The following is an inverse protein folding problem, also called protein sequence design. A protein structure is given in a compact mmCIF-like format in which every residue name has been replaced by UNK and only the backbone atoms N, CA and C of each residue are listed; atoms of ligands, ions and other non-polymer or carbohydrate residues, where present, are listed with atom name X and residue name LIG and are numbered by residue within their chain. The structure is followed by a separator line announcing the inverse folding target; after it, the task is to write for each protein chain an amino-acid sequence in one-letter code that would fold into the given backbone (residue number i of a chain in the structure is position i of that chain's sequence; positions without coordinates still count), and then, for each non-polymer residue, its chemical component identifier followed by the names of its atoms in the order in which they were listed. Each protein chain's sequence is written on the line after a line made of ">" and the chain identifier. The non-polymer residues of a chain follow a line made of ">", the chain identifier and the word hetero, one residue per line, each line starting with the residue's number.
data_IF_118539318149
#
_entry.id   IF_118539318149
#
_cell.length_a   1.000
_cell.length_b   1.000
_cell.length_c   1.000
_cell.angle_alpha   90.00
_cell.angle_beta   90.00
_cell.angle_gamma   90.00
#
_symmetry.space_group_name_H-M   'P 1'
#
loop_
_entity.id
_entity.type
_entity.pdbx_description
1 polymer ?
#
# COMPACT_ATOMS: atom_id res chain seq x y z
N UNK A 1 15.74 0.25 11.96
CA UNK A 1 14.49 0.71 11.34
C UNK A 1 15.66 0.36 9.75
N UNK A 2 15.26 0.58 8.65
CA UNK A 2 15.94 0.72 6.98
C UNK A 2 15.03 1.25 6.33
N UNK A 3 14.60 2.24 5.78
CA UNK A 3 13.96 2.47 5.08
C UNK A 3 13.77 1.71 3.45
N UNK A 4 13.27 0.97 3.19
CA UNK A 4 13.51 0.27 1.46
C UNK A 4 13.22 0.51 0.36
N UNK A 5 12.08 1.60 0.29
CA UNK A 5 11.10 1.74 -0.35
C UNK A 5 10.31 3.00 -0.11
N UNK A 6 10.18 4.33 -0.81
CA UNK A 6 9.33 5.22 -0.96
C UNK A 6 8.93 5.53 -2.33
N UNK A 7 7.48 5.97 -2.09
CA UNK A 7 6.53 6.09 -3.32
C UNK A 7 5.73 7.57 -2.89
N UNK A 8 5.13 7.93 -3.73
CA UNK A 8 4.51 9.07 -4.26
C UNK A 8 3.41 9.20 -4.87
N UNK A 9 2.38 9.87 -4.61
CA UNK A 9 1.49 9.74 -5.10
C UNK A 9 1.57 11.33 -6.01
N UNK A 10 0.67 11.56 -7.17
CA UNK A 10 0.51 12.07 -8.87
C UNK A 10 -0.42 12.88 -8.48
N UNK A 11 -0.41 14.39 -8.74
CA UNK A 11 -1.74 15.33 -8.85
C UNK A 11 -2.63 15.06 -10.24
N UNK A 12 -3.60 14.65 -10.23
CA UNK A 12 -4.44 14.49 -11.71
C UNK A 12 -4.93 15.40 -11.96
N UNK A 13 -4.76 16.11 -13.24
CA UNK A 13 -5.58 17.03 -14.22
C UNK A 13 -6.39 16.73 -15.67
N UNK A 14 -7.13 17.77 -15.73
CA UNK A 14 -7.76 17.69 -16.80
C UNK A 14 -7.62 19.36 -17.45
N UNK A 15 -7.07 19.83 -18.66
CA UNK A 15 -7.37 20.66 -19.18
C UNK A 15 -8.57 21.25 -19.88
N UNK A 16 -9.15 22.01 -19.73
CA UNK A 16 -10.46 22.00 -20.34
C UNK A 16 -10.62 22.81 -21.79
N UNK A 17 -10.80 21.93 -22.77
CA UNK A 17 -11.34 22.30 -24.33
C UNK A 17 -12.39 23.31 -24.62
N UNK A 18 -13.29 23.68 -23.59
CA UNK A 18 -14.66 24.40 -23.90
C UNK A 18 -15.86 24.05 -24.14
N UNK A 19 -15.58 22.41 -24.42
CA UNK A 19 -16.56 21.30 -25.15
C UNK A 19 -17.37 20.56 -24.40
N UNK A 20 -15.90 19.67 -23.59
CA UNK A 20 -16.26 18.52 -23.46
C UNK A 20 -16.41 18.80 -21.17
N UNK A 21 -17.38 17.97 -20.84
CA UNK A 21 -17.67 17.76 -19.57
C UNK A 21 -16.36 17.43 -18.55
N UNK A 22 -16.00 17.67 -17.27
CA UNK A 22 -14.77 17.10 -16.76
C UNK A 22 -14.89 15.99 -16.39
N UNK A 23 -16.09 15.47 -16.75
CA UNK A 23 -16.26 13.63 -16.75
C UNK A 23 -15.91 12.88 -17.82
N UNK A 24 -16.15 13.85 -19.29
CA UNK A 24 -15.69 13.26 -20.84
C UNK A 24 -13.85 13.46 -20.83
N UNK A 25 -13.51 14.98 -20.01
CA UNK A 25 -12.27 15.07 -19.83
C UNK A 25 -11.48 13.97 -19.49
N UNK A 26 -11.78 13.71 -18.07
CA UNK A 26 -11.20 12.46 -17.25
C UNK A 26 -10.93 11.17 -17.68
N UNK A 27 -11.85 10.72 -19.05
CA UNK A 27 -12.00 9.75 -19.38
C UNK A 27 -11.02 9.64 -20.74
N UNK A 28 -11.04 10.76 -21.64
CA UNK A 28 -10.46 11.23 -22.63
C UNK A 28 -8.82 11.35 -21.88
N UNK A 29 -8.36 12.37 -21.52
CA UNK A 29 -6.76 12.26 -20.97
C UNK A 29 -5.94 11.60 -20.05
N UNK A 30 -6.84 10.99 -19.18
CA UNK A 30 -6.64 10.40 -17.80
C UNK A 30 -6.84 8.81 -17.69
N UNK A 31 -8.16 8.23 -17.84
CA UNK A 31 -8.49 7.20 -18.24
C UNK A 31 -8.07 6.03 -19.16
N UNK A 32 -7.46 7.16 -20.49
CA UNK A 32 -6.80 6.10 -21.09
C UNK A 32 -5.19 5.57 -21.04
N UNK A 33 -4.65 6.11 -20.27
CA UNK A 33 -3.49 5.31 -19.38
C UNK A 33 -3.51 3.84 -19.24
N UNK A 34 -2.72 3.13 -20.22
CA UNK A 34 -3.19 1.76 -19.94
C UNK A 34 -2.96 1.12 -18.53
N UNK A 35 -2.47 1.89 -17.39
CA UNK A 35 -1.53 1.56 -16.58
C UNK A 35 -2.85 1.53 -15.53
N UNK A 36 -3.61 2.19 -15.78
CA UNK A 36 -5.43 2.22 -14.87
C UNK A 36 -5.90 1.13 -15.29
N UNK A 37 -7.12 0.61 -13.88
CA UNK A 37 -7.81 -0.27 -14.22
C UNK A 37 -8.50 -0.32 -12.70
N UNK A 38 -9.76 -0.96 -12.84
CA UNK A 38 -10.90 -1.11 -11.70
C UNK A 38 -10.31 -2.35 -10.27
N UNK A 39 -9.15 -3.14 -10.86
CA UNK A 39 -8.74 -4.19 -10.13
C UNK A 39 -7.82 -4.02 -9.64
N UNK A 40 -6.81 -4.71 -8.49
CA UNK A 40 -5.51 -4.34 -7.95
C UNK A 40 -4.21 -5.04 -8.78
N UNK A 41 -4.61 -5.60 -10.01
CA UNK A 41 -3.93 -5.87 -11.02
C UNK A 41 -2.88 -4.47 -11.87
N UNK A 42 -4.08 -3.13 -11.35
CA UNK A 42 -2.78 -1.93 -12.19
C UNK A 42 -2.71 -0.98 -10.85
N UNK A 43 -1.60 -0.84 -11.64
CA UNK A 43 -0.72 -0.01 -10.51
C UNK A 43 -1.12 1.16 -10.43
N UNK A 44 -2.72 1.93 -11.44
CA UNK A 44 -3.11 2.88 -11.37
C UNK A 44 -4.55 2.60 -10.85
N UNK A 45 -5.59 3.47 -10.13
CA UNK A 45 -6.80 3.25 -10.03
C UNK A 45 -7.69 4.39 -11.83
N UNK A 46 -8.43 3.24 -11.95
CA UNK A 46 -9.23 4.13 -13.02
C UNK A 46 -10.23 5.47 -12.10
N UNK A 47 -10.34 6.76 -12.47
CA UNK A 47 -10.81 7.72 -12.06
C UNK A 47 -12.29 7.50 -12.71
N UNK A 48 -13.15 7.42 -11.21
CA UNK A 48 -14.99 6.97 -11.36
C UNK A 48 -15.15 8.33 -10.84
N UNK A 49 -15.81 9.74 -10.91
CA UNK A 49 -15.75 10.72 -10.34
C UNK A 49 -17.08 10.52 -9.64
N UNK A 50 -18.12 9.85 -10.26
CA UNK A 50 -19.35 9.50 -9.49
C UNK A 50 -19.22 8.70 -8.08
N UNK A 51 -17.98 7.93 -8.09
CA UNK A 51 -17.72 6.91 -6.70
C UNK A 51 -16.72 7.20 -5.84
N UNK A 52 -16.10 8.67 -6.13
CA UNK A 52 -14.99 9.39 -5.29
C UNK A 52 -16.08 10.76 -4.59
N UNK A 53 -15.97 10.70 -3.56
CA UNK A 53 -16.68 12.01 -2.61
C UNK A 53 -15.66 12.97 -2.54
N UNK A 54 -14.30 12.19 -2.15
CA UNK A 54 -13.06 13.50 -2.39
C UNK A 54 -12.76 14.19 -3.43
N UNK A 55 -13.01 13.43 -4.85
CA UNK A 55 -12.69 14.18 -5.82
C UNK A 55 -13.88 15.14 -6.47
N UNK A 56 -15.44 14.33 -5.76
CA UNK A 56 -16.52 15.53 -6.01
C UNK A 56 -15.97 16.92 -4.99
N UNK A 57 -15.68 16.68 -3.52
CA UNK A 57 -15.65 17.75 -3.04
C UNK A 57 -14.19 19.05 -3.86
N UNK A 58 -12.98 17.91 -3.96
CA UNK A 58 -12.31 19.20 -4.83
C UNK A 58 -12.81 20.20 -5.88
N UNK A 59 -13.57 19.45 -6.53
CA UNK A 59 -13.89 19.98 -8.06
C UNK A 59 -14.90 21.45 -7.49
N UNK A 60 -15.68 20.81 -6.42
CA UNK A 60 -16.68 21.63 -5.42
C UNK A 60 -15.94 22.97 -5.25
N UNK A 61 -14.36 22.80 -4.53
CA UNK A 61 -13.73 23.56 -4.12
C UNK A 61 -12.94 24.39 -5.08
N UNK A 62 -13.08 24.26 -6.48
CA UNK A 62 -12.68 25.17 -7.40
C UNK A 62 -14.12 25.49 -8.16
N UNK A 63 -14.79 25.25 -7.94
CA UNK A 63 -16.33 25.93 -8.32
C UNK A 63 -16.87 24.65 -9.57
N UNK A 64 -16.69 23.78 -9.50
CA UNK A 64 -16.98 22.61 -10.99
C UNK A 64 -17.95 21.47 -9.86
N UNK A 65 -18.51 21.08 -11.04
CA UNK A 65 -19.48 19.69 -10.87
C UNK A 65 -18.62 18.79 -11.86
N UNK A 66 -19.12 17.28 -11.67
CA UNK A 66 -18.54 16.76 -13.29
C UNK A 66 -18.72 16.84 -14.72
N UNK A 67 -20.07 17.60 -14.54
CA UNK A 67 -20.87 18.14 -15.73
C UNK A 67 -20.52 19.22 -16.24
N UNK A 68 -19.49 20.17 -15.37
CA UNK A 68 -19.16 21.15 -16.18
C UNK A 68 -18.31 21.00 -17.07
N UNK A 69 -18.24 22.17 -17.94
CA UNK A 69 -17.42 22.28 -19.29
C UNK A 69 -16.56 23.71 -18.68
N UNK A 70 -14.87 23.00 -18.15
CA UNK A 70 -13.95 24.18 -18.23
C UNK A 70 -13.44 24.74 -19.29
N UNK A 71 -13.20 26.08 -18.98
CA UNK A 71 -12.85 26.75 -20.26
C UNK A 71 -11.76 26.42 -20.60
N UNK A 72 -11.53 26.74 -22.29
CA UNK A 72 -10.15 26.29 -22.95
C UNK A 72 -9.30 26.64 -22.51
N UNK A 73 -8.22 25.81 -22.03
CA UNK A 73 -6.90 25.99 -21.55
C UNK A 73 -6.91 25.94 -19.99
N UNK A 74 -8.02 25.76 -19.26
CA UNK A 74 -8.49 26.08 -17.83
C UNK A 74 -7.85 24.34 -17.54
N UNK A 75 -6.49 24.52 -16.59
CA UNK A 75 -6.51 23.80 -15.80
C UNK A 75 -7.62 22.93 -14.45
N UNK A 76 -8.04 22.12 -14.91
CA UNK A 76 -8.69 21.52 -13.60
C UNK A 76 -8.08 20.52 -12.83
N UNK A 77 -8.36 20.46 -11.36
CA UNK A 77 -7.64 19.62 -10.28
C UNK A 77 -8.29 18.30 -9.86
N UNK A 78 -8.36 16.90 -10.42
CA UNK A 78 -9.41 16.03 -10.26
C UNK A 78 -8.59 15.36 -9.02
N UNK A 79 -7.74 15.51 -8.88
CA UNK A 79 -7.33 14.30 -7.26
C UNK A 79 -5.68 14.93 -6.79
N UNK A 80 -5.66 14.86 -6.14
CA UNK A 80 -4.35 16.06 -5.02
C UNK A 80 -3.54 14.83 -5.08
N UNK A 81 -3.72 14.08 -4.33
CA UNK A 81 -3.51 12.47 -4.13
C UNK A 81 -3.69 11.45 -4.84
N UNK A 82 -2.84 11.81 -5.93
CA UNK A 82 -2.86 10.31 -6.65
C UNK A 82 -2.69 8.85 -5.97
N UNK A 83 -3.26 7.79 -6.52
CA UNK A 83 -2.30 6.14 -5.95
C UNK A 83 -0.93 6.63 -5.73
N UNK A 84 -0.30 6.85 -5.21
CA UNK A 84 0.92 6.45 -4.36
C UNK A 84 1.76 5.20 -4.70
N UNK A 85 2.11 5.75 -6.60
CA UNK A 85 2.63 4.61 -7.22
C UNK A 85 4.07 5.22 -7.87
N UNK A 86 4.19 6.41 -8.09
CA UNK A 86 5.75 6.69 -8.52
C UNK A 86 6.84 6.47 -7.61
N UNK A 87 7.48 5.67 -7.85
CA UNK A 87 9.35 5.42 -7.12
C UNK A 87 9.68 6.87 -6.78
N UNK A 88 10.32 6.84 -5.32
CA UNK A 88 10.73 8.13 -5.20
C UNK A 88 12.02 7.62 -3.84
N UNK A 89 12.33 6.18 -4.09
CA UNK A 89 13.07 5.57 -2.84
C UNK A 89 14.42 6.35 -2.99
N UNK A 90 15.25 6.99 -4.26
CA UNK A 90 16.34 7.24 -4.31
C UNK A 90 16.35 9.08 -3.81
N UNK A 91 15.34 9.63 -4.36
CA UNK A 91 15.60 10.60 -3.46
C UNK A 91 14.84 11.23 -2.46
N UNK A 92 14.90 9.83 -1.16
CA UNK A 92 14.65 10.67 0.23
C UNK A 92 15.44 11.08 1.03
N UNK A 93 15.41 11.68 1.15
CA UNK A 93 16.96 12.61 2.40
C UNK A 93 17.19 11.92 3.82
N UNK A 94 18.60 11.69 3.98
CA UNK A 94 18.70 10.48 4.85
C UNK A 94 18.13 11.01 6.73
N UNK A 95 17.38 12.17 6.71
CA UNK A 95 16.90 12.62 7.97
C UNK A 95 15.46 12.02 7.76
N UNK A 96 15.00 12.04 6.57
CA UNK A 96 13.69 11.75 6.20
C UNK A 96 13.22 10.29 6.49
N UNK A 97 14.54 9.65 6.11
CA UNK A 97 14.69 8.19 6.39
C UNK A 97 14.78 7.65 7.73
N UNK A 98 15.73 8.35 8.24
CA UNK A 98 16.01 8.38 10.24
C UNK A 98 14.65 8.76 10.76
N UNK A 99 13.90 9.58 10.07
CA UNK A 99 12.38 10.18 11.03
C UNK A 99 11.39 8.93 10.82
N UNK A 100 11.18 8.58 9.92
CA UNK A 100 10.19 7.23 9.47
C UNK A 100 10.42 6.24 9.90
N UNK A 101 12.24 5.93 10.53
CA UNK A 101 12.47 4.47 10.56
C UNK A 101 12.43 4.70 12.22
N UNK A 102 12.68 5.87 12.79
CA UNK A 102 12.18 5.94 14.34
C UNK A 102 10.73 5.86 14.86
N UNK A 103 9.99 6.42 13.86
CA UNK A 103 8.64 6.21 13.96
C UNK A 103 7.53 4.61 14.36
N UNK A 104 8.30 3.93 13.20
CA UNK A 104 8.19 2.49 12.87
C UNK A 104 8.72 1.77 14.58
N UNK A 105 9.68 1.94 14.64
CA UNK A 105 10.31 1.62 15.90
C UNK A 105 9.65 2.00 17.52
N UNK A 106 9.50 3.37 17.17
CA UNK A 106 8.32 3.85 18.48
C UNK A 106 7.28 3.28 19.05
N UNK A 107 6.47 2.69 17.56
CA UNK A 107 5.38 1.88 17.90
C UNK A 107 5.55 0.39 17.56
N UNK A 108 6.85 -0.05 17.80
CA UNK A 108 7.14 -1.52 18.26
C UNK A 108 7.11 -2.48 16.89
N UNK A 109 7.32 -1.76 15.35
CA UNK A 109 6.59 -2.68 13.99
C UNK A 109 7.96 -3.15 13.64
N UNK A 110 8.08 -4.43 13.30
CA UNK A 110 9.52 -4.78 12.88
C UNK A 110 9.42 -4.31 11.11
N UNK A 111 8.14 -4.56 10.58
CA UNK A 111 7.74 -4.10 9.19
C UNK A 111 7.09 -3.01 9.40
N UNK A 112 7.10 -1.97 9.09
CA UNK A 112 5.70 -0.97 9.31
C UNK A 112 5.71 0.37 7.10
N UNK A 113 4.40 0.57 6.96
CA UNK A 113 4.47 1.69 5.78
C UNK A 113 4.29 2.64 6.99
N UNK A 114 4.98 4.01 6.49
CA UNK A 114 4.71 5.21 7.24
C UNK A 114 4.66 5.99 6.19
N UNK A 115 3.38 6.46 6.13
CA UNK A 115 2.30 7.92 5.24
C UNK A 115 2.59 9.15 5.58
N UNK A 116 3.74 9.98 5.14
CA UNK A 116 4.08 11.54 5.32
C UNK A 116 3.43 12.21 3.94
N UNK A 117 4.08 13.54 4.49
CA UNK A 117 3.28 14.78 3.50
C UNK A 117 4.74 15.49 3.81
N UNK A 118 4.85 16.08 2.76
CA UNK A 118 6.06 16.72 2.69
C UNK A 118 5.65 17.47 0.99
N UNK A 119 6.25 18.86 1.06
CA UNK A 119 6.73 19.58 0.09
C UNK A 119 7.98 18.83 -1.13
N UNK A 120 9.06 18.42 -0.59
CA UNK A 120 10.12 17.34 -1.28
C UNK A 120 10.77 16.95 0.05
N UNK A 121 10.56 15.67 -0.55
CA UNK A 121 10.85 14.55 0.11
C UNK A 121 12.48 14.07 -0.01
N UNK A 122 13.29 15.09 -0.59
CA UNK A 122 14.69 15.08 -0.57
C UNK A 122 15.43 16.69 0.03
N UNK A 123 14.66 17.16 1.32
CA UNK A 123 14.54 17.74 2.38
C UNK A 123 13.96 17.22 3.46
N UNK A 124 14.93 17.76 4.66
CA UNK A 124 14.51 17.26 5.97
C UNK A 124 13.03 18.08 5.86
N UNK A 125 12.09 17.47 6.73
CA UNK A 125 10.69 17.25 6.69
C UNK A 125 10.54 18.93 7.52
N UNK A 126 11.16 19.41 9.05
CA UNK A 126 10.94 20.61 9.59
C UNK A 126 11.31 21.72 8.33
N UNK A 127 11.72 21.60 7.16
CA UNK A 127 12.32 22.40 5.78
C UNK A 127 11.46 22.44 5.33
N UNK A 128 10.62 21.82 4.77
CA UNK A 128 9.34 21.66 4.61
C UNK A 128 7.59 21.44 4.56
N UNK A 129 7.60 21.78 5.52
CA UNK A 129 6.58 21.97 6.92
C UNK A 129 5.98 20.42 6.57
N UNK A 130 6.78 19.33 6.40
CA UNK A 130 6.06 17.97 5.96
C UNK A 130 6.47 17.14 7.75
N UNK A 131 4.91 16.29 7.58
CA UNK A 131 4.77 15.18 8.80
C UNK A 131 4.47 13.89 8.22
N UNK A 132 5.08 13.32 10.03
CA UNK A 132 4.21 12.15 9.51
C UNK A 132 2.50 11.26 9.77
N UNK A 133 1.78 11.16 9.03
CA UNK A 133 0.60 11.28 9.48
C UNK A 133 0.15 9.89 10.29
N UNK A 134 1.00 8.36 9.00
CA UNK A 134 0.37 7.52 9.92
C UNK A 134 1.42 6.11 9.63
N UNK A 135 1.13 5.31 10.94
CA UNK A 135 2.55 4.07 10.37
C UNK A 135 1.31 2.78 10.66
N UNK A 136 1.62 2.28 9.60
CA UNK A 136 0.47 1.02 9.02
C UNK A 136 1.31 -0.07 9.99
N UNK A 137 1.13 -1.13 10.08
CA UNK A 137 1.39 -3.01 10.02
C UNK A 137 1.53 -3.65 9.38
N UNK A 138 0.59 -3.24 8.35
CA UNK A 138 0.21 -4.16 7.28
C UNK A 138 0.50 -3.42 5.86
N UNK A 139 1.73 -3.04 5.44
CA UNK A 139 2.13 -2.01 4.11
C UNK A 139 1.30 -2.79 3.16
N UNK A 140 0.71 -2.11 1.86
CA UNK A 140 1.06 -2.73 0.68
C UNK A 140 2.16 -2.46 -0.21
N UNK A 141 2.15 -3.86 -0.71
CA UNK A 141 3.52 -3.74 -1.37
C UNK A 141 3.59 -3.53 -2.93
N UNK A 142 2.57 -4.01 -3.81
CA UNK A 142 2.18 -3.46 -4.66
C UNK A 142 3.10 -2.23 -5.56
N UNK A 143 3.15 -1.15 -4.93
CA UNK A 143 3.50 0.19 -5.40
C UNK A 143 4.73 0.06 -5.31
N UNK A 144 5.25 -0.27 -4.59
CA UNK A 144 7.18 -0.68 -4.57
C UNK A 144 7.20 -1.99 -5.46
N UNK A 145 6.69 -2.87 -5.83
CA UNK A 145 7.11 -4.03 -6.55
C UNK A 145 6.97 -3.47 -8.25
N UNK A 146 5.71 -2.61 -8.19
CA UNK A 146 5.36 -2.46 -9.43
C UNK A 146 4.94 -1.13 -9.97
N UNK A 147 5.55 -0.05 -9.55
CA UNK A 147 4.98 1.00 -9.62
C UNK A 147 4.79 1.86 -11.01
N UNK A 148 3.92 3.03 -11.12
CA UNK A 148 3.29 3.39 -12.37
C UNK A 148 4.72 3.86 -13.13
N UNK A 149 5.37 4.50 -12.38
CA UNK A 149 6.29 5.52 -12.99
C UNK A 149 7.81 5.73 -11.53
N UNK A 150 9.00 5.45 -12.01
CA UNK A 150 10.11 4.99 -11.50
C UNK A 150 10.60 3.52 -11.75
N UNK A 151 11.63 3.28 -10.39
CA UNK A 151 11.96 2.00 -10.64
C UNK A 151 11.61 0.93 -9.58
N UNK A 152 11.19 -0.57 -9.69
CA UNK A 152 10.41 -1.25 -9.08
C UNK A 152 11.42 -1.68 -7.80
N UNK A 153 11.31 -1.59 -6.63
CA UNK A 153 12.20 -1.65 -5.37
C UNK A 153 11.89 -3.65 -4.64
N UNK A 154 13.15 -4.06 -4.40
CA UNK A 154 13.01 -5.75 -3.59
C UNK A 154 12.88 -5.38 -2.53
N UNK A 155 11.25 -4.67 -2.06
CA UNK A 155 10.70 -4.92 -0.71
C UNK A 155 10.66 -6.39 -0.25
N UNK A 156 9.90 -7.09 -0.95
CA UNK A 156 9.99 -8.44 -0.54
C UNK A 156 10.76 -9.31 -0.05
N UNK A 157 12.13 -9.23 -1.32
CA UNK A 157 13.14 -9.88 -0.76
C UNK A 157 14.04 -9.20 0.62
N UNK A 158 13.85 -7.51 0.60
CA UNK A 158 14.29 -7.27 1.69
C UNK A 158 13.35 -7.76 3.43
N UNK A 159 12.14 -7.93 3.57
CA UNK A 159 11.56 -8.46 4.21
C UNK A 159 11.81 -9.97 4.31
N UNK A 160 12.21 -10.58 3.66
CA UNK A 160 12.24 -12.04 3.95
C UNK A 160 13.73 -12.00 4.81
N UNK A 161 14.85 -11.40 4.00
CA UNK A 161 16.11 -10.96 4.31
C UNK A 161 16.06 -10.67 5.72
N UNK A 162 15.18 -9.65 6.35
CA UNK A 162 14.87 -9.54 7.76
C UNK A 162 14.54 -10.65 8.76
N UNK A 163 13.77 -11.15 8.53
CA UNK A 163 12.76 -12.25 9.15
C UNK A 163 13.52 -13.76 9.08
N UNK A 164 14.54 -13.32 8.55
CA UNK A 164 15.08 -15.03 8.42
C UNK A 164 16.58 -14.99 8.29
N UNK A 165 17.34 -15.52 9.08
CA UNK A 165 18.88 -15.75 8.57
C UNK A 165 19.27 -16.17 6.68
N UNK A 166 20.27 -15.94 7.14
CA UNK A 166 21.10 -16.45 5.65
C UNK A 166 20.60 -18.01 5.33
N UNK A 167 20.92 -18.79 6.53
CA UNK A 167 20.48 -20.25 6.85
C UNK A 167 19.70 -20.84 6.67
N UNK A 168 18.16 -20.20 7.02
CA UNK A 168 17.02 -20.39 7.54
C UNK A 168 16.04 -19.93 5.94
N UNK A 169 15.45 -21.33 5.84
CA UNK A 169 14.01 -21.22 4.68
C UNK A 169 12.87 -20.48 4.69
N UNK A 170 13.23 -20.18 5.77
CA UNK A 170 11.41 -19.39 6.40
C UNK A 170 10.36 -20.61 6.26
N UNK A 171 10.76 -22.04 5.87
CA UNK A 171 9.94 -22.74 5.16
C UNK A 171 8.72 -22.71 6.75
N UNK A 172 7.48 -23.30 6.90
CA UNK A 172 6.62 -23.29 7.54
C UNK A 172 5.99 -24.91 7.11
N UNK A 173 6.50 -26.10 7.84
CA UNK A 173 5.87 -27.43 7.24
C UNK A 173 4.47 -27.38 7.39
N UNK A 174 3.49 -27.76 6.45
CA UNK A 174 2.11 -27.79 6.88
C UNK A 174 1.60 -29.28 6.67
N UNK A 175 0.57 -29.49 7.90
CA UNK A 175 -0.07 -30.94 7.97
C UNK A 175 -1.32 -30.51 7.60
N UNK A 176 -1.94 -31.15 6.46
CA UNK A 176 -3.20 -31.19 6.05
C UNK A 176 -3.99 -32.51 6.72
N UNK A 177 -4.88 -32.19 7.58
CA UNK A 177 -5.95 -33.50 7.64
C UNK A 177 -6.87 -33.81 7.17
N UNK A 178 -7.45 -34.79 6.64
CA UNK A 178 -8.99 -34.55 5.32
C UNK A 178 -9.12 -35.91 5.80
N UNK A 179 -10.88 -36.20 5.78
CA UNK A 179 -11.33 -37.05 6.34
C UNK A 179 -12.87 -36.97 6.46
N UNK A 180 -13.75 -37.50 6.48
CA UNK A 180 -15.25 -37.51 7.04
C UNK A 180 -15.81 -37.90 8.63
N UNK A 181 -14.99 -38.71 9.52
CA UNK A 181 -14.91 -38.67 10.74
C UNK A 181 -13.74 -38.19 11.60
N UNK A 182 -13.62 -37.86 12.41
CA UNK A 182 -12.37 -37.65 13.43
C UNK A 182 -11.42 -36.50 13.06
N UNK A 183 -11.48 -36.07 11.63
CA UNK A 183 -10.48 -34.53 11.43
C UNK A 183 -10.23 -34.06 12.28
N UNK A 184 -11.18 -33.10 13.43
CA UNK A 184 -10.89 -32.26 14.62
C UNK A 184 -9.78 -32.81 15.48
N UNK A 185 -10.39 -34.44 15.96
CA UNK A 185 -9.05 -34.81 17.17
C UNK A 185 -7.64 -35.37 16.56
N UNK A 186 -7.95 -35.71 15.01
CA UNK A 186 -6.52 -36.07 14.54
C UNK A 186 -5.93 -34.84 14.52
N UNK A 187 -6.37 -33.75 14.25
CA UNK A 187 -5.59 -32.26 13.89
C UNK A 187 -4.98 -32.06 15.45
N UNK A 188 -6.04 -31.86 16.26
CA UNK A 188 -5.35 -31.43 17.92
C UNK A 188 -4.66 -32.34 18.49
N UNK A 189 -4.50 -33.95 18.26
CA UNK A 189 -3.28 -35.01 18.44
C UNK A 189 -2.03 -34.47 17.89
N UNK A 190 -2.15 -34.51 16.20
CA UNK A 190 -1.08 -34.12 15.76
C UNK A 190 -0.34 -32.87 16.57
N UNK A 191 -1.23 -31.78 16.13
CA UNK A 191 -0.59 -30.33 17.28
C UNK A 191 0.09 -30.52 18.03
N UNK A 192 -0.66 -31.62 18.89
CA UNK A 192 -0.24 -31.39 20.89
C UNK A 192 1.23 -32.53 20.27
N UNK A 193 1.45 -33.59 19.70
CA UNK A 193 2.44 -34.32 18.91
C UNK A 193 3.89 -33.76 18.76
N UNK A 194 3.73 -32.71 17.69
CA UNK A 194 4.48 -31.86 17.40
C UNK A 194 4.72 -30.59 18.83
N UNK A 195 3.97 -30.42 19.48
CA UNK A 195 4.34 -29.22 20.38
C UNK A 195 5.24 -29.52 21.22
N UNK A 196 4.81 -31.03 21.53
CA UNK A 196 5.67 -32.23 22.90
C UNK A 196 7.19 -32.04 21.95
N UNK A 197 7.28 -31.92 20.68
CA UNK A 197 9.15 -32.35 20.02
C UNK A 197 9.06 -31.13 20.22
N UNK A 198 9.01 -29.82 21.25
CA UNK A 198 9.47 -28.86 21.09
C UNK A 198 8.90 -27.49 19.67
N UNK A 199 8.07 -28.04 18.93
CA UNK A 199 7.64 -27.34 17.78
C UNK A 199 6.92 -26.10 18.37
N UNK A 200 6.47 -24.81 17.76
CA UNK A 200 5.74 -23.86 17.70
C UNK A 200 4.68 -24.38 16.66
N UNK A 201 3.53 -24.48 16.97
CA UNK A 201 2.75 -25.35 15.90
C UNK A 201 1.51 -23.90 16.07
N UNK A 202 0.83 -23.85 14.94
CA UNK A 202 -0.32 -22.71 14.84
C UNK A 202 -1.75 -24.60 14.06
N UNK A 203 -2.47 -24.29 14.55
CA UNK A 203 -3.91 -25.37 14.48
C UNK A 203 -4.86 -24.37 14.00
N UNK A 204 -5.41 -24.77 12.95
CA UNK A 204 -6.77 -23.96 12.90
C UNK A 204 -7.89 -25.75 12.39
N UNK A 205 -8.96 -26.00 13.17
CA UNK A 205 -9.67 -26.83 12.77
C UNK A 205 -11.09 -26.22 13.20
N UNK A 206 -11.89 -26.92 13.34
CA UNK A 206 -13.51 -26.86 13.82
C UNK A 206 -13.64 -26.54 15.28
N UNK A 207 -12.83 -26.45 15.93
CA UNK A 207 -12.44 -25.96 17.50
C UNK A 207 -11.91 -24.72 17.84
N UNK A 208 -11.80 -24.31 16.10
CA UNK A 208 -10.91 -22.91 16.50
C UNK A 208 -9.48 -22.78 15.82
N UNK A 209 -8.81 -21.58 15.88
CA UNK A 209 -7.61 -21.54 15.73
C UNK A 209 -6.76 -21.26 17.04
N UNK A 210 -5.57 -22.26 16.81
CA UNK A 210 -4.54 -22.03 18.22
C UNK A 210 -2.82 -21.62 17.85
N UNK A 211 -2.24 -21.07 18.78
CA UNK A 211 -1.13 -21.09 18.66
C UNK A 211 -0.19 -21.59 19.89
N UNK A 212 0.08 -22.98 19.72
CA UNK A 212 0.80 -22.96 21.01
C UNK A 212 -0.35 -23.67 21.93
N UNK A 213 -0.33 -23.55 23.20
CA UNK A 213 -1.16 -23.33 24.09
C UNK A 213 -2.56 -22.13 23.85
N UNK A 214 -2.16 -21.03 23.21
CA UNK A 214 -3.17 -20.16 23.31
C UNK A 214 -4.18 -20.82 21.90
N UNK A 215 -5.70 -19.85 22.74
CA UNK A 215 -6.79 -20.31 21.99
C UNK A 215 -7.35 -18.69 21.15
#
# INVERSE_FOLDING_TARGET
>A
GQVVAAARGEAAWVHGDGSHTIAQLVDSQINTDPRRGLTEDFPLNRIVLGEDPVVLLDLQRQGFTPESVPPAGKSVLIQRNGNVAIDCTAEVHPEVAHAVSLAARTVGLDIAGVDLVTEDIAKPLAATGGAIVEVNAGPGLLMHLKPAGGAPQPVGQAIIDHLFAADETGRIPIVGVAGSKGGRQIARLVAWLLHLNGRHVGLACRDGLFLGTRR
#
